data_IF_356236582214
#
_entry.id   IF_356236582214
#
_cell.length_a   1.000
_cell.length_b   1.000
_cell.length_c   1.000
_cell.angle_alpha   90.00
_cell.angle_beta   90.00
_cell.angle_gamma   90.00
#
_symmetry.space_group_name_H-M   'P 1'
#
loop_
_entity.id
_entity.type
_entity.pdbx_description
1 polymer ?
#
# COMPACT_ATOMS: atom_id res chain seq x y z
N UNK A 1 12.62 -40.05 11.27
CA UNK A 1 12.37 -38.04 11.61
C UNK A 1 10.87 -38.39 10.83
N UNK A 2 9.79 -37.79 11.37
CA UNK A 2 8.32 -38.18 10.63
C UNK A 2 7.90 -37.21 10.24
N UNK A 3 7.64 -36.80 9.29
CA UNK A 3 6.72 -36.30 7.92
C UNK A 3 5.87 -35.41 8.55
N UNK A 4 4.62 -35.97 10.14
CA UNK A 4 4.56 -35.01 10.72
C UNK A 4 5.30 -33.92 11.24
N UNK A 5 6.58 -34.10 11.52
CA UNK A 5 7.48 -33.06 11.90
C UNK A 5 7.69 -31.83 11.29
N UNK A 6 8.51 -32.11 9.85
CA UNK A 6 8.33 -31.47 8.98
C UNK A 6 6.68 -30.35 8.38
N UNK A 7 6.03 -30.97 8.33
CA UNK A 7 4.34 -30.42 8.78
C UNK A 7 3.86 -29.41 9.04
N UNK A 8 4.37 -29.40 10.90
CA UNK A 8 4.58 -28.47 11.70
C UNK A 8 5.33 -27.55 11.70
N UNK A 9 6.49 -28.05 11.28
CA UNK A 9 7.58 -26.79 11.11
C UNK A 9 7.08 -25.92 9.85
N UNK A 10 6.48 -26.61 8.80
CA UNK A 10 6.34 -25.83 7.90
C UNK A 10 4.87 -24.40 7.82
N UNK A 11 4.04 -25.21 8.67
CA UNK A 11 3.32 -24.42 9.63
C UNK A 11 3.05 -23.02 9.94
N UNK A 12 4.24 -23.91 11.45
CA UNK A 12 5.07 -22.55 12.00
C UNK A 12 5.62 -21.45 11.08
N UNK A 13 6.33 -22.02 10.35
CA UNK A 13 7.03 -20.67 9.48
C UNK A 13 6.48 -19.88 8.68
N UNK A 14 5.07 -20.44 8.21
CA UNK A 14 4.21 -19.45 7.26
C UNK A 14 3.77 -18.43 8.55
N UNK A 15 2.90 -18.84 9.66
CA UNK A 15 2.92 -18.15 10.58
C UNK A 15 3.28 -17.28 10.85
N UNK A 16 4.78 -17.50 11.20
CA UNK A 16 5.80 -16.52 11.85
C UNK A 16 6.40 -15.57 10.73
N UNK A 17 6.09 -16.25 9.43
CA UNK A 17 6.35 -14.82 8.47
C UNK A 17 5.27 -13.69 8.20
N UNK A 18 3.95 -14.27 8.10
CA UNK A 18 2.22 -13.55 8.89
C UNK A 18 2.93 -12.90 10.08
N UNK A 19 2.71 -13.30 10.79
CA UNK A 19 3.44 -12.40 12.10
C UNK A 19 4.17 -10.76 12.04
N UNK A 20 5.35 -11.26 11.70
CA UNK A 20 6.47 -10.53 10.72
C UNK A 20 5.93 -9.74 10.27
N UNK A 21 4.93 -9.77 8.70
CA UNK A 21 5.00 -8.42 7.72
C UNK A 21 3.67 -8.26 8.40
N UNK A 22 2.57 -8.28 9.59
CA UNK A 22 1.95 -7.50 9.78
C UNK A 22 2.65 -6.99 10.84
N UNK A 23 3.32 -7.28 11.80
CA UNK A 23 4.42 -6.65 12.30
C UNK A 23 5.04 -5.15 11.46
N UNK A 24 5.52 -5.60 10.87
CA UNK A 24 6.83 -4.29 9.80
C UNK A 24 5.81 -3.73 9.33
N UNK A 25 4.50 -3.85 8.64
CA UNK A 25 3.57 -2.66 8.35
C UNK A 25 3.37 -1.87 9.36
N UNK A 26 2.54 -2.00 10.53
CA UNK A 26 2.54 -1.51 11.82
C UNK A 26 3.68 -0.64 12.22
N UNK A 27 4.74 -1.18 12.32
CA UNK A 27 5.97 -0.43 13.00
C UNK A 27 6.37 0.48 11.95
N UNK A 28 6.65 -0.09 10.52
CA UNK A 28 7.05 0.78 9.62
C UNK A 28 6.18 2.84 9.66
N UNK A 29 4.54 1.92 9.87
CA UNK A 29 3.87 3.06 10.21
C UNK A 29 3.84 4.18 11.08
N UNK A 30 4.40 3.15 12.21
CA UNK A 30 4.26 4.13 13.33
C UNK A 30 6.12 5.37 13.37
N UNK A 31 6.70 4.20 13.10
CA UNK A 31 8.34 4.50 13.07
C UNK A 31 8.82 4.96 11.88
N UNK A 32 8.53 4.65 10.99
CA UNK A 32 8.95 4.88 9.80
C UNK A 32 9.61 3.98 9.47
N UNK A 33 10.59 3.94 8.12
CA UNK A 33 11.65 2.81 7.32
C UNK A 33 12.61 2.65 8.16
N UNK A 34 13.15 3.49 9.28
CA UNK A 34 14.66 3.11 9.63
C UNK A 34 14.62 2.50 10.90
N UNK A 35 13.25 2.53 11.21
CA UNK A 35 13.09 1.26 12.71
C UNK A 35 14.08 0.05 12.66
N UNK A 36 14.70 -0.28 13.62
CA UNK A 36 15.62 -0.84 14.45
C UNK A 36 14.49 -2.48 13.97
N UNK A 37 14.88 -3.78 12.94
CA UNK A 37 14.79 -4.92 12.93
C UNK A 37 14.05 -5.31 14.06
N UNK A 38 14.99 -5.54 15.17
CA UNK A 38 14.77 -5.74 16.44
C UNK A 38 13.37 -5.20 16.94
N UNK A 39 13.00 -4.02 16.52
CA UNK A 39 11.27 -3.92 17.49
C UNK A 39 10.57 -4.57 16.14
N UNK A 40 10.63 -4.64 15.46
CA UNK A 40 9.79 -5.17 14.09
C UNK A 40 9.93 -7.20 14.44
N UNK A 41 10.97 -7.41 15.29
CA UNK A 41 10.78 -8.82 15.78
C UNK A 41 10.11 -9.16 17.29
N UNK A 42 10.03 -7.70 17.92
CA UNK A 42 9.24 -8.29 19.24
C UNK A 42 8.02 -7.49 19.26
N UNK A 43 7.55 -6.51 18.36
CA UNK A 43 6.15 -6.43 17.43
C UNK A 43 5.34 -7.69 17.15
N UNK A 44 6.35 -8.45 16.45
CA UNK A 44 6.13 -9.71 16.23
C UNK A 44 5.63 -10.57 16.87
N UNK A 45 6.77 -10.35 18.05
CA UNK A 45 6.79 -11.33 19.61
C UNK A 45 7.44 -12.75 18.43
N UNK A 46 8.43 -12.90 17.85
CA UNK A 46 9.74 -13.19 17.41
C UNK A 46 10.83 -13.26 18.01
N UNK A 47 11.56 -14.20 17.96
CA UNK A 47 13.20 -14.18 17.61
C UNK A 47 14.34 -13.40 16.66
N UNK A 48 14.53 -12.47 16.91
CA UNK A 48 15.80 -12.01 16.05
C UNK A 48 16.35 -13.22 15.12
N UNK A 49 16.42 -14.12 15.43
CA UNK A 49 17.30 -15.30 14.62
C UNK A 49 15.74 -15.93 13.95
N UNK A 50 14.40 -15.55 14.30
CA UNK A 50 13.69 -16.30 13.02
C UNK A 50 12.86 -15.40 12.29
N UNK A 51 13.18 -13.95 12.79
CA UNK A 51 13.30 -12.93 11.94
C UNK A 51 14.28 -12.73 10.43
N UNK A 52 15.54 -13.14 10.80
CA UNK A 52 16.56 -12.81 10.24
C UNK A 52 16.52 -14.35 9.15
N UNK A 53 15.93 -15.61 9.86
CA UNK A 53 15.89 -16.84 9.24
C UNK A 53 14.14 -16.47 7.49
N UNK A 54 13.42 -15.62 8.10
CA UNK A 54 12.40 -15.34 7.19
C UNK A 54 12.87 -14.13 6.51
N UNK A 55 14.09 -13.21 6.56
CA UNK A 55 14.47 -11.98 5.70
C UNK A 55 15.70 -12.01 6.07
N UNK A 56 16.69 -11.84 5.06
CA UNK A 56 17.85 -12.07 5.36
C UNK A 56 18.09 -9.96 5.28
N UNK A 57 17.63 -9.20 5.08
CA UNK A 57 17.63 -7.80 4.91
C UNK A 57 16.71 -6.91 5.50
N UNK A 58 16.61 -5.52 5.89
CA UNK A 58 15.20 -4.47 6.05
C UNK A 58 14.77 -4.83 4.61
N UNK A 59 15.41 -4.72 3.50
CA UNK A 59 15.18 -4.26 2.22
C UNK A 59 14.29 -5.88 1.61
N UNK A 60 14.78 -6.43 1.89
CA UNK A 60 14.32 -7.82 1.21
C UNK A 60 12.83 -7.91 2.77
N UNK A 61 12.25 -7.60 3.55
CA UNK A 61 11.42 -7.23 4.32
C UNK A 61 10.74 -6.21 3.78
N UNK A 62 11.05 -4.68 3.72
CA UNK A 62 10.57 -4.43 3.23
C UNK A 62 9.98 -4.11 1.52
N UNK A 63 10.14 -5.12 0.78
CA UNK A 63 9.95 -5.14 -0.47
C UNK A 63 9.13 -6.19 -0.41
N UNK A 64 8.97 -6.99 0.66
CA UNK A 64 7.81 -8.11 0.73
C UNK A 64 6.64 -7.52 1.23
N UNK A 65 6.67 -6.29 2.49
CA UNK A 65 5.94 -5.55 2.75
C UNK A 65 5.14 -4.72 1.17
N UNK A 66 6.14 -4.40 0.70
CA UNK A 66 5.65 -3.53 -0.98
C UNK A 66 4.62 -4.47 -1.73
N UNK A 67 5.39 -5.48 -1.85
CA UNK A 67 4.71 -6.71 -2.79
C UNK A 67 2.88 -7.01 -2.10
N UNK A 68 3.34 -7.02 -1.05
CA UNK A 68 1.67 -7.50 -0.20
C UNK A 68 1.05 -6.28 -0.27
N UNK A 69 1.25 -5.11 -0.27
CA UNK A 69 0.79 -4.26 -0.84
C UNK A 69 -0.02 -4.18 -2.19
N UNK A 70 0.65 -4.57 -3.01
CA UNK A 70 0.48 -4.50 -4.37
C UNK A 70 -0.19 -6.00 -4.21
N UNK A 71 -0.61 -6.69 -4.13
CA UNK A 71 -2.13 -7.81 -4.13
C UNK A 71 -2.64 -7.51 -3.99
N UNK A 72 -2.68 -6.42 -2.55
CA UNK A 72 -4.13 -6.16 -2.07
C UNK A 72 -4.67 -5.17 -2.97
N UNK A 73 -4.12 -4.45 -3.64
CA UNK A 73 -4.48 -3.51 -4.79
C UNK A 73 -5.07 -4.00 -5.84
N UNK A 74 -4.66 -5.11 -6.26
CA UNK A 74 -5.15 -6.29 -7.69
C UNK A 74 -6.32 -7.16 -6.80
N UNK A 75 -6.45 -6.99 -5.49
CA UNK A 75 -7.91 -7.60 -5.37
C UNK A 75 -8.63 -6.97 -5.05
N UNK A 76 -8.23 -5.35 -4.34
CA UNK A 76 -9.56 -4.32 -4.40
C UNK A 76 -10.10 -4.18 -5.79
N UNK A 77 -8.92 -3.89 -6.48
CA UNK A 77 -9.24 -3.71 -8.17
C UNK A 77 -10.59 -4.59 -8.29
N UNK A 78 -9.69 -6.37 -8.30
CA UNK A 78 -10.55 -6.82 -8.91
C UNK A 78 -12.07 -6.76 -8.08
N UNK A 79 -12.38 -6.39 -6.64
CA UNK A 79 -13.87 -6.24 -6.27
C UNK A 79 -14.17 -5.00 -6.72
N UNK A 80 -13.68 -4.11 -7.55
CA UNK A 80 -14.15 -2.66 -8.00
C UNK A 80 -14.59 -3.36 -9.43
N UNK A 81 -14.61 -4.22 -10.12
CA UNK A 81 -14.85 -4.18 -11.71
C UNK A 81 -16.34 -4.10 -11.76
N UNK A 82 -16.54 -3.07 -12.49
CA UNK A 82 -18.33 -2.71 -13.13
C UNK A 82 -18.98 -2.19 -11.97
N UNK A 83 -17.92 -1.27 -11.05
CA UNK A 83 -18.61 -0.18 -10.16
C UNK A 83 -18.39 1.49 -10.89
N UNK A 84 -19.17 1.96 -11.16
CA UNK A 84 -18.72 3.53 -12.18
C UNK A 84 -17.90 4.73 -11.15
N UNK A 85 -17.49 3.82 -9.86
CA UNK A 85 -16.65 4.30 -8.77
C UNK A 85 -15.28 3.93 -8.77
N UNK A 86 -15.58 2.68 -9.41
CA UNK A 86 -14.32 1.84 -8.95
C UNK A 86 -12.71 2.48 -9.04
N UNK A 87 -12.86 3.35 -9.83
CA UNK A 87 -11.23 4.21 -9.96
C UNK A 87 -11.27 4.85 -8.95
N UNK A 88 -11.88 6.17 -8.78
CA UNK A 88 -12.19 6.53 -7.33
C UNK A 88 -12.16 5.85 -5.97
N UNK A 89 -12.83 4.86 -5.77
CA UNK A 89 -12.37 3.65 -4.87
C UNK A 89 -11.09 3.39 -4.32
N UNK A 90 -10.71 2.50 -5.37
CA UNK A 90 -9.31 2.33 -5.66
C UNK A 90 -8.11 3.68 -5.52
N UNK A 91 -8.12 4.50 -6.17
CA UNK A 91 -7.44 5.42 -5.97
C UNK A 91 -7.48 6.07 -4.32
N UNK A 92 -8.39 5.94 -3.95
CA UNK A 92 -8.70 6.14 -2.24
C UNK A 92 -7.81 5.08 -1.48
N UNK A 93 -8.17 4.15 -1.86
CA UNK A 93 -7.68 2.88 -1.33
C UNK A 93 -6.09 3.11 -1.20
N UNK A 94 -5.56 3.14 -2.24
CA UNK A 94 -4.27 3.48 -2.16
C UNK A 94 -3.65 4.75 -1.33
N UNK A 95 -4.53 5.72 -1.27
CA UNK A 95 -3.92 6.81 -0.98
C UNK A 95 -3.91 5.81 1.06
N UNK A 96 -5.15 5.68 1.40
CA UNK A 96 -5.66 5.20 2.58
C UNK A 96 -4.08 4.44 3.01
N UNK A 97 -3.84 3.14 2.11
CA UNK A 97 -2.57 2.53 2.28
C UNK A 97 -1.12 2.66 2.36
N UNK A 98 -1.17 4.50 1.77
CA UNK A 98 0.29 4.94 1.68
C UNK A 98 0.56 5.58 3.02
N UNK A 99 -0.72 6.26 3.14
CA UNK A 99 -0.51 6.83 4.47
C UNK A 99 -0.35 5.36 5.77
N UNK A 100 -0.96 4.50 5.74
CA UNK A 100 -0.95 3.65 6.84
C UNK A 100 0.40 2.70 6.72
N UNK A 101 1.65 3.08 5.46
CA UNK A 101 2.49 2.32 5.47
C UNK A 101 3.81 3.48 5.12
N UNK A 102 3.72 4.71 5.57
CA UNK A 102 4.52 5.70 5.81
C UNK A 102 5.56 5.31 4.79
N UNK A 103 4.83 5.30 3.17
CA UNK A 103 6.30 4.80 2.10
C UNK A 103 7.17 4.35 2.41
N UNK A 104 7.62 3.19 2.26
CA UNK A 104 8.65 2.26 2.09
C UNK A 104 8.99 2.07 1.10
N UNK A 105 9.00 3.16 -0.03
CA UNK A 105 9.19 3.12 -1.52
C UNK A 105 10.78 3.54 -1.29
N UNK A 106 11.39 4.67 -0.26
CA UNK A 106 12.50 4.99 -0.43
C UNK A 106 13.58 3.72 0.18
N UNK A 107 13.15 2.80 0.87
CA UNK A 107 14.20 1.75 0.98
C UNK A 107 14.29 0.78 -0.14
N UNK A 108 13.26 0.54 -0.67
CA UNK A 108 13.52 -0.62 -1.85
C UNK A 108 14.30 -0.57 -2.74
N UNK A 109 15.27 -1.58 -3.29
CA UNK A 109 16.64 -1.53 -4.14
C UNK A 109 15.60 -1.27 -5.28
N UNK A 110 16.34 0.15 -5.80
CA UNK A 110 16.01 0.58 -7.24
C UNK A 110 16.89 -0.28 -8.48
N UNK A 111 17.34 -1.27 -7.65
CA UNK A 111 18.08 -2.11 -8.75
C UNK A 111 17.33 -3.57 -9.02
N UNK A 112 17.43 -3.64 -10.48
CA UNK A 112 16.37 -4.76 -11.36
C UNK A 112 15.65 -4.81 -11.25
N UNK A 113 15.05 -4.22 -12.13
CA UNK A 113 13.21 -4.89 -12.59
C UNK A 113 12.62 -4.93 -11.99
N UNK A 114 12.18 -5.32 -10.49
CA UNK A 114 11.40 -5.89 -9.53
C UNK A 114 10.60 -4.34 -9.32
N UNK A 115 11.25 -3.48 -9.17
CA UNK A 115 10.21 -1.81 -8.84
C UNK A 115 9.49 -1.81 -10.13
N UNK A 116 10.36 -1.97 -11.25
CA UNK A 116 9.48 -1.43 -12.68
C UNK A 116 8.30 -2.61 -12.90
N UNK A 117 8.12 -3.91 -11.99
CA UNK A 117 7.17 -4.95 -12.18
C UNK A 117 6.46 -4.39 -11.20
N UNK A 118 6.53 -4.04 -10.22
CA UNK A 118 5.27 -3.71 -9.43
C UNK A 118 4.46 -2.34 -9.69
N UNK A 119 5.56 -1.34 -10.04
CA UNK A 119 4.93 -0.36 -11.06
C UNK A 119 3.86 -0.81 -11.99
N UNK A 120 4.43 -1.79 -12.65
CA UNK A 120 3.58 -2.36 -14.00
C UNK A 120 2.17 -2.80 -13.42
N UNK A 121 2.36 -3.99 -12.57
CA UNK A 121 1.02 -4.42 -11.45
C UNK A 121 0.04 -3.31 -11.61
N UNK A 122 0.90 -2.46 -10.43
CA UNK A 122 -0.27 -1.59 -9.90
C UNK A 122 -1.12 -0.69 -11.22
N UNK A 123 -0.29 -0.30 -12.04
CA UNK A 123 -0.88 0.33 -13.32
C UNK A 123 -2.11 -0.56 -13.96
N UNK A 124 -1.50 -1.72 -14.65
CA UNK A 124 -2.45 -3.09 -14.97
C UNK A 124 -3.64 -3.13 -14.02
N UNK A 125 -3.78 -3.20 -12.69
CA UNK A 125 -4.72 -3.41 -11.43
C UNK A 125 -5.39 -1.66 -11.70
N UNK A 126 -5.16 -0.40 -11.98
CA UNK A 126 -5.97 0.74 -12.20
C UNK A 126 -6.21 0.58 -13.79
N UNK A 127 -5.62 0.40 -15.14
CA UNK A 127 -5.98 0.29 -15.87
C UNK A 127 -7.71 0.23 -17.01
N UNK A 128 -7.70 -1.26 -16.23
CA UNK A 128 -9.44 -1.33 -16.69
C UNK A 128 -10.62 -0.71 -15.60
N UNK A 129 -10.59 0.07 -14.56
CA UNK A 129 -11.42 0.85 -13.98
C UNK A 129 -11.44 2.23 -14.39
N UNK A 130 -9.98 2.65 -14.62
CA UNK A 130 -9.81 4.27 -15.43
C UNK A 130 -10.73 3.79 -16.55
N UNK A 131 -10.21 2.92 -18.12
CA UNK A 131 -10.57 3.09 -19.13
C UNK A 131 -12.84 2.77 -18.85
N UNK A 132 -13.05 1.81 -18.04
CA UNK A 132 -14.38 2.00 -17.64
C UNK A 132 -14.90 3.55 -17.45
N UNK A 133 -14.07 4.10 -16.24
CA UNK A 133 -14.56 5.40 -15.60
C UNK A 133 -14.01 6.71 -16.70
N UNK A 134 -13.59 6.55 -17.97
CA UNK A 134 -13.52 7.54 -19.20
C UNK A 134 -14.63 7.08 -20.37
N UNK A 135 -15.34 6.18 -20.16
CA UNK A 135 -16.18 5.78 -20.79
C UNK A 135 -17.59 6.28 -20.08
N UNK A 136 -17.83 6.34 -19.41
CA UNK A 136 -18.79 6.55 -18.24
C UNK A 136 -18.78 7.87 -17.61
N UNK A 137 -17.70 8.24 -18.05
CA UNK A 137 -18.03 10.14 -17.79
C UNK A 137 -17.54 10.40 -16.35
N UNK A 138 -16.97 8.86 -15.65
CA UNK A 138 -16.62 9.57 -14.21
C UNK A 138 -14.78 9.67 -13.90
N UNK A 139 -14.29 9.92 -14.19
CA UNK A 139 -13.54 11.04 -14.83
C UNK A 139 -13.13 11.94 -15.60
N UNK A 140 -12.46 13.44 -14.81
CA UNK A 140 -12.43 14.70 -15.87
C UNK A 140 -11.95 14.19 -16.94
N UNK A 141 -12.38 14.78 -18.12
CA UNK A 141 -11.70 15.19 -19.71
C UNK A 141 -10.45 15.31 -19.68
N UNK A 142 -9.43 14.61 -19.77
CA UNK A 142 -8.08 14.30 -20.11
C UNK A 142 -7.87 13.80 -19.01
N UNK A 143 -8.63 12.82 -18.47
CA UNK A 143 -8.04 11.97 -17.16
C UNK A 143 -7.84 10.50 -17.81
N UNK A 144 -6.54 10.16 -17.93
CA UNK A 144 -6.61 8.58 -18.11
C UNK A 144 -5.57 7.95 -16.92
N UNK A 145 -4.52 6.51 -17.50
CA UNK A 145 -4.43 5.97 -16.35
C UNK A 145 -2.81 6.55 -15.83
N UNK A 146 -2.31 7.60 -17.03
CA UNK A 146 -1.04 8.56 -16.13
C UNK A 146 -1.23 9.42 -15.55
N UNK A 147 -2.28 10.11 -15.30
CA UNK A 147 -2.70 11.08 -14.68
C UNK A 147 -3.39 10.53 -13.18
N UNK A 148 -3.51 9.62 -13.34
CA UNK A 148 -4.21 8.97 -11.92
C UNK A 148 -3.17 8.11 -11.44
N UNK A 149 -1.92 7.97 -12.28
CA UNK A 149 -0.68 7.11 -11.45
C UNK A 149 0.34 8.54 -11.18
N UNK A 150 0.22 8.88 -11.89
CA UNK A 150 0.66 10.71 -11.40
C UNK A 150 0.45 10.83 -10.16
N UNK A 151 -0.65 10.81 -9.66
CA UNK A 151 -1.57 11.89 -8.84
C UNK A 151 -1.36 10.72 -7.76
N UNK A 152 -1.10 9.53 -7.69
CA UNK A 152 -0.70 8.33 -6.38
C UNK A 152 0.80 8.62 -6.34
N UNK A 153 2.15 8.88 -7.03
CA UNK A 153 3.26 9.21 -6.55
C UNK A 153 3.28 10.75 -6.05
N UNK A 154 2.39 11.58 -6.51
CA UNK A 154 2.60 12.71 -5.70
C UNK A 154 1.85 12.76 -4.20
N UNK A 155 1.34 11.62 -3.94
CA UNK A 155 0.52 11.95 -2.84
C UNK A 155 1.50 10.90 -2.24
N UNK A 156 2.30 9.96 -2.58
CA UNK A 156 3.83 9.88 -1.91
C UNK A 156 4.31 10.71 -0.79
N UNK A 157 4.75 11.88 -1.66
CA UNK A 157 5.30 12.70 -0.38
C UNK A 157 5.07 13.17 0.59
N UNK A 158 3.67 13.48 0.45
CA UNK A 158 2.41 13.65 1.52
C UNK A 158 2.82 12.63 2.60
N UNK A 159 2.95 11.28 2.25
CA UNK A 159 2.85 10.13 3.25
C UNK A 159 4.06 10.20 4.25
N UNK A 160 5.27 10.31 3.24
CA UNK A 160 6.94 10.41 3.54
C UNK A 160 7.08 11.74 4.50
N UNK A 161 6.06 12.49 4.82
CA UNK A 161 6.73 13.58 6.28
C UNK A 161 6.88 12.75 7.45
N UNK A 162 7.45 13.40 8.01
CA UNK A 162 8.20 13.17 9.22
C UNK A 162 7.45 12.95 10.53
N UNK A 163 6.54 14.64 10.72
CA UNK A 163 5.82 15.12 12.11
C UNK A 163 4.72 14.14 11.69
N UNK A 164 4.33 13.82 12.36
CA UNK A 164 3.02 12.67 12.01
C UNK A 164 1.14 13.90 11.93
N UNK A 165 1.56 14.96 12.47
CA UNK A 165 -0.04 16.03 12.21
C UNK A 165 0.17 16.50 11.43
N UNK A 166 2.05 17.40 10.87
CA UNK A 166 2.02 17.62 9.62
C UNK A 166 1.79 16.87 8.47
N UNK A 167 1.98 15.83 8.44
CA UNK A 167 1.70 14.44 7.39
C UNK A 167 0.30 14.11 7.26
N UNK A 168 -0.13 14.34 8.77
CA UNK A 168 -2.08 13.84 8.15
C UNK A 168 -2.41 14.89 8.03
N UNK A 169 -1.90 15.89 8.18
CA UNK A 169 -3.04 17.29 7.32
C UNK A 169 -2.30 17.75 6.00
N UNK A 170 -1.23 17.38 5.80
CA UNK A 170 -0.90 17.28 4.29
C UNK A 170 -1.29 16.27 3.34
N UNK A 171 -1.59 15.25 3.86
CA UNK A 171 -2.00 13.82 3.08
C UNK A 171 -3.62 13.88 3.10
N UNK A 172 -4.18 14.36 4.17
CA UNK A 172 -5.88 15.11 4.06
C UNK A 172 -6.69 16.01 2.74
N UNK A 173 -5.04 17.01 2.74
CA UNK A 173 -5.47 18.16 1.88
C UNK A 173 -5.48 17.68 0.83
N UNK A 174 -4.12 16.95 0.63
CA UNK A 174 -3.14 16.84 -1.19
C UNK A 174 -4.42 15.49 -1.88
N UNK A 175 -4.75 14.85 -0.73
CA UNK A 175 -5.94 13.78 -1.29
C UNK A 175 -7.46 15.22 -2.01
N UNK A 176 -8.01 15.72 -1.06
CA UNK A 176 -8.73 16.53 -1.48
C UNK A 176 -8.38 16.81 -2.84
N UNK A 177 -7.50 17.65 -2.96
CA UNK A 177 -7.02 18.96 -4.22
C UNK A 177 -6.69 17.35 -5.43
N UNK A 178 -6.26 16.42 -5.14
CA UNK A 178 -6.38 14.96 -5.83
C UNK A 178 -7.19 14.25 -6.86
N UNK A 179 -8.35 14.08 -6.00
CA UNK A 179 -9.19 13.98 -5.77
C UNK A 179 -10.38 14.39 -6.79
N UNK A 180 -10.54 15.81 -6.22
CA UNK A 180 -11.42 16.77 -7.53
C UNK A 180 -10.08 17.07 -8.47
N UNK A 181 -9.34 16.88 -8.46
CA UNK A 181 -8.73 17.39 -10.04
C UNK A 181 -8.69 16.00 -10.92
N UNK A 182 -9.11 14.87 -10.27
CA UNK A 182 -8.87 13.66 -11.24
C UNK A 182 -10.58 13.40 -11.70
N UNK A 183 -11.61 13.19 -10.92
CA UNK A 183 -12.92 12.98 -10.34
C UNK A 183 -13.99 14.22 -10.50
N UNK A 184 -14.87 14.42 -11.25
CA UNK A 184 -16.00 15.01 -11.43
C UNK A 184 -16.59 15.37 -9.82
N UNK A 185 -16.55 16.74 -9.57
CA UNK A 185 -17.72 16.82 -8.12
C UNK A 185 -18.54 15.83 -7.48
N UNK A 186 -19.74 15.40 -8.75
CA UNK A 186 -20.76 14.61 -8.27
C UNK A 186 -20.32 13.05 -8.24
N UNK A 187 -19.27 12.61 -8.53
CA UNK A 187 -18.86 11.24 -8.21
C UNK A 187 -17.60 11.45 -7.08
N UNK A 188 -16.98 12.27 -6.86
CA UNK A 188 -16.66 12.29 -5.61
C UNK A 188 -17.91 12.55 -4.42
N UNK A 189 -18.90 13.01 -4.93
CA UNK A 189 -19.77 13.44 -3.90
C UNK A 189 -20.50 11.48 -3.66
N UNK A 190 -20.41 10.64 -4.61
CA UNK A 190 -20.68 9.50 -3.95
C UNK A 190 -20.12 8.52 -2.87
N UNK A 191 -18.59 8.48 -2.86
CA UNK A 191 -17.26 7.91 -2.24
C UNK A 191 -17.41 8.55 -1.17
N UNK A 192 -17.89 9.18 -0.24
CA UNK A 192 -17.54 10.10 1.36
C UNK A 192 -15.97 9.32 1.56
N UNK A 193 -15.52 10.22 2.07
CA UNK A 193 -14.02 10.47 2.68
C UNK A 193 -14.67 9.29 3.96
N UNK A 194 -13.43 7.98 4.14
CA UNK A 194 -13.57 7.35 4.86
C UNK A 194 -12.56 7.81 6.01
N UNK A 195 -13.20 8.35 7.44
CA UNK A 195 -12.46 8.69 8.37
C UNK A 195 -11.59 7.84 8.86
N UNK A 196 -10.07 8.21 8.78
CA UNK A 196 -9.14 7.91 9.67
C UNK A 196 -9.03 7.54 10.47
N UNK A 197 -8.81 5.89 10.62
CA UNK A 197 -9.22 5.17 11.98
C UNK A 197 -8.75 6.20 12.84
N UNK A 198 -9.08 6.72 13.80
CA UNK A 198 -8.46 7.25 15.11
C UNK A 198 -8.07 5.83 15.94
N UNK A 199 -6.51 5.32 15.68
CA UNK A 199 -6.63 4.08 16.50
C UNK A 199 -5.97 5.19 18.12
N UNK A 200 -7.25 5.01 19.31
CA UNK A 200 -7.00 5.06 20.50
C UNK A 200 -5.80 4.48 20.68
#
# INVERSE_FOLDING_TARGET
>A
VSMRDSGLRRRDAVRNRGRLLAAARRVFAEHGHEVALAEIARAADVSRTTLYRNFGSREELAATVYEDNIVRIEERAAELRGSDTGALELFEFVLDMQLASRSIAPILPRSAGRFDDLAARTADAFRPLVEDAARAGTVREGVGLTEVLLAIRMAEVFAAEEDAGVRARHHARGRVVLRHGLFPDEVVARVPEQPVARRG
#
